data_IF_245771373242
#
_entry.id   IF_245771373242
#
_cell.length_a   1.000
_cell.length_b   1.000
_cell.length_c   1.000
_cell.angle_alpha   90.00
_cell.angle_beta   90.00
_cell.angle_gamma   90.00
#
_symmetry.space_group_name_H-M   'P 1'
#
loop_
_entity.id
_entity.type
_entity.pdbx_description
1 polymer ?
#
# COMPACT_ATOMS: atom_id res chain seq x y z
N UNK A 1 -8.80 3.42 -16.56
CA UNK A 1 -8.46 1.72 -16.56
C UNK A 1 -9.63 0.85 -16.02
N UNK A 2 -11.36 1.36 -15.66
CA UNK A 2 -12.07 0.32 -15.63
C UNK A 2 -12.62 -0.41 -17.08
N UNK A 3 -12.05 0.19 -18.14
CA UNK A 3 -12.03 -0.17 -19.27
C UNK A 3 -11.79 -1.43 -19.69
N UNK A 4 -11.00 -2.26 -18.85
CA UNK A 4 -9.90 -3.24 -19.03
C UNK A 4 -9.31 -4.09 -18.04
N UNK A 5 -10.70 -4.50 -17.22
CA UNK A 5 -11.08 -5.54 -16.45
C UNK A 5 -10.80 -6.84 -17.68
N UNK A 6 -9.50 -7.28 -17.80
CA UNK A 6 -9.47 -8.87 -18.84
C UNK A 6 -10.18 -8.56 -19.92
N UNK A 7 -10.10 -7.13 -20.54
CA UNK A 7 -10.29 -6.56 -21.61
C UNK A 7 -12.40 -6.29 -21.64
N UNK A 8 -13.06 -6.22 -20.56
CA UNK A 8 -14.25 -6.38 -20.10
C UNK A 8 -14.96 -4.36 -20.32
N UNK A 9 -16.14 -4.76 -20.58
CA UNK A 9 -16.15 -3.11 -20.52
C UNK A 9 -16.82 -3.32 -19.18
N UNK A 10 -17.24 -1.59 -18.75
CA UNK A 10 -17.62 -1.90 -17.43
C UNK A 10 -19.18 -2.67 -17.06
N UNK A 11 -19.80 -2.57 -18.11
CA UNK A 11 -21.27 -2.84 -17.94
C UNK A 11 -20.78 -4.46 -18.21
N UNK A 12 -19.82 -5.04 -18.79
CA UNK A 12 -19.70 -6.55 -19.04
C UNK A 12 -19.55 -7.11 -17.55
N UNK A 13 -18.74 -6.24 -16.84
CA UNK A 13 -18.17 -6.29 -15.30
C UNK A 13 -19.44 -6.59 -14.57
N UNK A 14 -19.90 -5.04 -14.55
CA UNK A 14 -21.00 -5.29 -13.49
C UNK A 14 -21.97 -6.20 -13.75
N UNK A 15 -22.19 -6.64 -15.33
CA UNK A 15 -23.53 -8.32 -15.42
C UNK A 15 -22.61 -9.31 -14.52
N UNK A 16 -21.18 -9.36 -15.05
CA UNK A 16 -20.86 -10.85 -14.21
C UNK A 16 -20.64 -11.24 -12.94
N UNK A 17 -20.31 -9.52 -12.02
CA UNK A 17 -20.55 -9.41 -11.10
C UNK A 17 -21.93 -9.68 -9.99
N UNK A 18 -22.79 -9.22 -10.94
CA UNK A 18 -24.05 -9.47 -10.55
C UNK A 18 -24.74 -10.80 -10.75
N UNK A 19 -24.31 -11.56 -11.53
CA UNK A 19 -24.33 -13.26 -11.24
C UNK A 19 -23.97 -13.79 -10.62
N UNK A 20 -22.26 -13.66 -10.25
CA UNK A 20 -21.75 -14.16 -9.21
C UNK A 20 -21.84 -13.81 -7.74
N UNK A 21 -22.79 -13.02 -7.57
CA UNK A 21 -23.33 -12.22 -6.07
C UNK A 21 -24.27 -13.08 -6.04
N UNK A 22 -24.93 -12.91 -7.44
CA UNK A 22 -26.30 -14.13 -6.93
C UNK A 22 -26.29 -15.87 -6.55
N UNK A 23 -25.23 -15.86 -6.98
CA UNK A 23 -24.86 -17.51 -6.49
C UNK A 23 -23.97 -17.10 -4.77
N UNK A 24 -24.05 -15.80 -4.11
CA UNK A 24 -23.46 -16.26 -2.57
C UNK A 24 -24.25 -15.22 -1.64
N UNK A 25 -25.21 -14.33 -2.29
CA UNK A 25 -26.29 -13.90 -1.27
C UNK A 25 -27.10 -14.44 -1.26
N UNK A 26 -27.42 -15.24 -0.11
CA UNK A 26 -28.96 -16.27 0.33
C UNK A 26 -29.85 -15.55 0.19
N UNK A 27 -31.22 -15.72 -0.50
CA UNK A 27 -32.64 -14.89 -0.87
C UNK A 27 -32.42 -13.92 -1.65
N UNK A 28 -31.24 -13.61 -2.36
CA UNK A 28 -31.16 -12.85 -3.38
C UNK A 28 -31.84 -12.45 -4.40
N UNK A 29 -32.28 -11.69 -4.99
CA UNK A 29 -33.39 -12.19 -6.49
C UNK A 29 -33.42 -10.58 -6.96
N UNK A 30 -32.96 -10.76 -8.12
CA UNK A 30 -33.02 -9.70 -9.58
C UNK A 30 -31.62 -8.60 -9.19
N UNK A 31 -30.68 -9.25 -8.47
CA UNK A 31 -29.02 -8.29 -8.36
C UNK A 31 -28.83 -7.28 -9.28
N UNK A 32 -28.17 -6.60 -9.51
CA UNK A 32 -27.75 -5.43 -10.77
C UNK A 32 -26.58 -4.89 -9.57
N UNK A 33 -25.79 -4.18 -10.18
CA UNK A 33 -25.03 -3.36 -9.93
C UNK A 33 -24.85 -2.06 -10.34
N UNK A 34 -25.00 -1.19 -9.33
CA UNK A 34 -24.45 0.38 -9.66
C UNK A 34 -23.77 0.87 -9.31
N UNK A 35 -23.70 1.84 -9.96
CA UNK A 35 -22.35 3.14 -9.71
C UNK A 35 -20.92 2.22 -9.51
N UNK A 36 -20.69 1.53 -10.34
CA UNK A 36 -19.42 0.95 -11.00
C UNK A 36 -18.12 2.02 -11.77
N UNK A 37 -17.21 2.10 -10.30
CA UNK A 37 -16.36 2.92 -10.71
C UNK A 37 -14.86 2.67 -10.21
N UNK A 38 -14.03 3.20 -10.81
CA UNK A 38 -12.78 3.37 -10.15
C UNK A 38 -12.59 4.34 -9.38
N UNK A 39 -11.73 4.23 -7.90
CA UNK A 39 -11.21 4.86 -7.23
C UNK A 39 -10.90 6.36 -7.54
N UNK A 40 -11.00 7.72 -7.08
CA UNK A 40 -9.89 8.58 -7.33
C UNK A 40 -9.14 8.98 -7.93
N UNK A 41 -8.53 8.33 -6.50
CA UNK A 41 -6.72 8.14 -6.51
C UNK A 41 -6.39 6.61 -7.01
N UNK A 42 -5.82 5.84 -7.94
CA UNK A 42 -5.58 4.66 -8.33
C UNK A 42 -4.53 4.11 -7.68
N UNK A 43 -4.14 3.22 -6.67
CA UNK A 43 -2.70 2.37 -6.30
C UNK A 43 -2.60 1.75 -7.62
N UNK A 44 -1.20 1.47 -7.77
CA UNK A 44 -0.36 1.14 -8.73
C UNK A 44 -0.14 -0.26 -9.25
N UNK A 45 -0.85 -1.29 -7.98
CA UNK A 45 -0.73 -2.16 -7.88
C UNK A 45 -2.11 -3.17 -8.30
N UNK A 46 -3.30 -3.14 -7.49
CA UNK A 46 -4.24 -3.93 -8.07
C UNK A 46 -5.14 -2.65 -8.28
N UNK A 47 -5.65 -3.56 -9.23
CA UNK A 47 -7.44 -2.90 -9.88
C UNK A 47 -8.34 -3.33 -8.70
N UNK A 48 -8.76 -1.45 -8.21
CA UNK A 48 -9.95 -1.57 -7.40
C UNK A 48 -10.79 -0.93 -7.86
N UNK A 49 -12.27 -1.31 -7.65
CA UNK A 49 -13.26 -1.29 -7.94
C UNK A 49 -14.83 -1.04 -7.16
N UNK A 50 -15.52 0.35 -7.00
CA UNK A 50 -16.23 0.52 -6.01
C UNK A 50 -17.47 0.50 -6.79
N UNK A 51 -18.68 0.11 -5.83
CA UNK A 51 -19.99 -0.35 -6.95
C UNK A 51 -21.16 -0.12 -5.83
N UNK A 52 -21.92 -0.24 -5.93
CA UNK A 52 -23.25 -0.36 -5.17
C UNK A 52 -24.04 -2.18 -5.18
N UNK A 53 -24.19 -2.66 -4.94
CA UNK A 53 -24.81 -4.17 -5.19
C UNK A 53 -26.40 -3.57 -4.99
N UNK A 54 -27.64 -3.94 -5.74
CA UNK A 54 -28.79 -3.70 -5.26
C UNK A 54 -29.49 -5.02 -5.71
N UNK A 55 -30.74 -5.62 -4.51
CA UNK A 55 -30.96 -6.71 -4.81
C UNK A 55 -32.01 -6.80 -4.00
N UNK A 56 -33.43 -7.80 -4.57
CA UNK A 56 -34.78 -8.27 -3.57
C UNK A 56 -34.45 -9.13 -2.85
N UNK A 57 -34.98 -8.87 -1.72
CA UNK A 57 -35.47 -10.13 -0.24
C UNK A 57 -36.20 -9.93 -0.07
N UNK A 58 -37.12 -11.09 -0.55
CA UNK A 58 -38.50 -11.16 -0.62
C UNK A 58 -39.14 -9.72 -1.45
N UNK A 59 -40.18 -8.71 -0.28
CA UNK A 59 -40.60 -7.66 -0.97
C UNK A 59 -39.69 -6.24 -0.23
N UNK A 60 -38.53 -6.45 0.34
CA UNK A 60 -37.43 -5.72 0.11
C UNK A 60 -36.55 -5.41 -0.61
N UNK A 61 -35.83 -4.01 -1.04
CA UNK A 61 -34.72 -3.87 -1.51
C UNK A 61 -33.35 -3.62 -1.02
N UNK A 62 -32.67 -4.35 -0.94
CA UNK A 62 -31.73 -4.55 -0.05
C UNK A 62 -30.54 -3.75 -1.16
N UNK A 63 -29.92 -2.68 0.12
CA UNK A 63 -28.37 -1.97 -1.09
C UNK A 63 -26.94 -2.71 -0.32
N UNK A 64 -25.63 -2.56 -0.41
CA UNK A 64 -24.59 -2.57 -0.36
C UNK A 64 -23.69 -2.10 -0.90
N UNK A 65 -23.01 -0.99 0.01
CA UNK A 65 -21.84 -0.19 -1.59
C UNK A 65 -20.81 -1.68 -0.80
N UNK A 66 -20.08 -1.93 -1.76
CA UNK A 66 -18.70 -2.86 -1.95
C UNK A 66 -17.09 -2.51 -2.50
N UNK A 67 -16.02 -3.11 -2.17
CA UNK A 67 -15.47 -2.75 -3.02
C UNK A 67 -15.06 -3.99 -3.56
N UNK A 68 -14.24 -4.19 -4.81
CA UNK A 68 -13.29 -5.49 -5.78
C UNK A 68 -12.04 -5.00 -5.23
N UNK A 69 -10.96 -6.10 -5.12
CA UNK A 69 -9.84 -5.83 -5.38
C UNK A 69 -9.39 -6.78 -6.22
N UNK A 70 -8.80 -6.53 -7.47
CA UNK A 70 -8.17 -7.48 -8.86
C UNK A 70 -6.99 -7.17 -8.97
N UNK A 71 -6.92 -8.37 -9.38
CA UNK A 71 -5.36 -8.97 -9.63
C UNK A 71 -4.96 -8.02 -11.34
N UNK A 72 -3.99 -7.91 -11.60
CA UNK A 72 -3.93 -7.28 -13.07
C UNK A 72 -3.57 -8.01 -13.48
N UNK A 73 -3.77 -8.06 -15.41
CA UNK A 73 -3.84 -8.52 -16.22
C UNK A 73 -2.80 -8.37 -16.87
N UNK A 74 -1.31 -8.90 -17.34
CA UNK A 74 -0.71 -8.31 -18.13
C UNK A 74 0.90 -7.82 -17.33
N UNK A 75 1.26 -6.48 -18.13
CA UNK A 75 2.72 -6.15 -17.28
C UNK A 75 2.00 -5.34 -16.09
N UNK A 76 2.95 -5.83 -14.78
CA UNK A 76 3.06 -6.09 -13.27
C UNK A 76 3.92 -5.10 -13.05
N UNK A 77 3.43 -4.17 -11.80
CA UNK A 77 4.21 -3.66 -10.61
C UNK A 77 5.36 -4.55 -9.96
N UNK A 78 4.64 -5.92 -9.64
CA UNK A 78 5.25 -6.54 -8.55
C UNK A 78 5.44 -8.18 -9.57
N UNK A 79 6.48 -8.64 -9.23
CA UNK A 79 7.01 -10.02 -9.80
C UNK A 79 5.31 -11.07 -9.28
N UNK A 80 4.93 -11.00 -8.51
CA UNK A 80 3.59 -11.81 -7.93
C UNK A 80 2.89 -11.28 -7.14
N UNK A 81 1.43 -11.19 -7.55
CA UNK A 81 -0.09 -10.42 -7.00
C UNK A 81 -0.05 -11.97 -6.33
N UNK A 82 -1.18 -12.07 -5.14
CA UNK A 82 -2.43 -12.88 -4.71
C UNK A 82 -2.92 -11.87 -3.89
N UNK A 83 -4.41 -11.51 -4.57
CA UNK A 83 -5.54 -11.11 -3.52
C UNK A 83 -5.96 -11.58 -2.46
N UNK A 84 -5.90 -12.83 -2.59
CA UNK A 84 -5.97 -14.51 -1.81
C UNK A 84 -5.48 -14.03 -0.20
N UNK A 85 -3.90 -13.78 -0.59
CA UNK A 85 -2.96 -13.05 0.85
C UNK A 85 -4.31 -12.07 1.34
N UNK A 86 -3.96 -10.57 1.32
CA UNK A 86 -4.88 -9.74 1.24
C UNK A 86 -6.32 -10.11 2.09
N UNK A 87 -7.07 -11.07 1.14
CA UNK A 87 -8.31 -11.85 1.75
C UNK A 87 -7.73 -12.61 3.23
N UNK A 88 -7.15 -13.34 3.59
CA UNK A 88 -6.91 -14.02 4.50
C UNK A 88 -6.04 -13.23 5.57
N UNK A 89 -5.55 -12.24 5.28
CA UNK A 89 -5.28 -11.62 6.12
C UNK A 89 -6.42 -10.73 7.12
N UNK A 90 -7.58 -10.00 6.50
CA UNK A 90 -8.30 -9.09 6.65
C UNK A 90 -9.04 -9.93 7.36
N UNK A 91 -9.21 -11.19 6.97
CA UNK A 91 -10.44 -12.27 7.40
C UNK A 91 -9.88 -12.39 9.27
N UNK A 92 -8.71 -12.93 9.01
CA UNK A 92 -7.73 -12.79 10.67
C UNK A 92 -7.56 -11.56 11.17
N UNK A 93 -8.11 -11.05 10.91
CA UNK A 93 -7.93 -9.55 11.72
C UNK A 93 -9.50 -8.99 11.98
N UNK A 94 -10.23 -9.78 11.43
CA UNK A 94 -11.83 -9.48 11.56
C UNK A 94 -12.07 -9.66 13.24
N UNK A 95 -11.38 -10.76 13.84
CA UNK A 95 -11.33 -10.84 15.74
C UNK A 95 -10.51 -9.79 16.80
N UNK A 96 -10.01 -8.95 15.94
CA UNK A 96 -9.12 -7.86 16.03
C UNK A 96 -9.18 -6.92 16.93
N UNK A 97 -8.41 -5.88 17.51
CA UNK A 97 -8.74 -4.39 17.41
C UNK A 97 -8.36 -3.65 16.17
N UNK A 98 -7.70 -4.42 15.26
CA UNK A 98 -7.38 -3.61 14.06
C UNK A 98 -8.85 -3.30 13.38
N UNK A 99 -9.05 -2.00 13.19
CA UNK A 99 -9.70 -1.64 11.81
C UNK A 99 -9.62 -2.18 10.72
N UNK A 100 -10.23 -3.03 10.45
CA UNK A 100 -10.06 -3.63 8.72
C UNK A 100 -11.76 -3.54 8.06
N UNK A 101 -11.26 -3.25 6.43
CA UNK A 101 -12.57 -4.03 5.97
C UNK A 101 -13.56 -4.99 6.55
N UNK A 102 -14.59 -5.54 6.14
CA UNK A 102 -14.96 -6.98 6.46
C UNK A 102 -14.63 -7.56 5.06
N UNK A 103 -13.74 -8.64 4.78
CA UNK A 103 -13.63 -9.60 3.65
C UNK A 103 -14.72 -10.20 3.66
N UNK A 104 -15.14 -10.56 2.76
CA UNK A 104 -16.63 -10.64 2.35
C UNK A 104 -16.47 -12.10 1.43
N UNK A 105 -16.14 -12.04 0.31
CA UNK A 105 -15.70 -13.27 -0.75
C UNK A 105 -14.28 -13.35 -1.66
N UNK A 106 -13.66 -14.31 -1.58
CA UNK A 106 -12.71 -14.43 -2.37
C UNK A 106 -12.94 -15.48 -3.36
N UNK A 107 -12.78 -14.47 -4.82
CA UNK A 107 -12.82 -15.48 -5.99
C UNK A 107 -11.46 -16.13 -6.60
N UNK A 108 -11.06 -17.07 -6.41
CA UNK A 108 -9.77 -17.61 -6.83
C UNK A 108 -10.01 -17.87 -8.43
N UNK A 109 -10.70 -18.57 -9.54
CA UNK A 109 -11.07 -18.36 -10.75
C UNK A 109 -11.21 -17.58 -11.02
N UNK A 110 -10.11 -17.46 -12.22
CA UNK A 110 -9.75 -16.64 -12.87
C UNK A 110 -10.82 -16.40 -14.68
N UNK A 111 -11.30 -17.42 -14.67
CA UNK A 111 -12.32 -17.36 -15.59
C UNK A 111 -13.65 -16.38 -15.62
N UNK A 112 -13.92 -16.43 -14.16
CA UNK A 112 -15.11 -15.17 -14.05
C UNK A 112 -14.86 -13.72 -14.18
N UNK A 113 -13.57 -12.90 -13.78
CA UNK A 113 -13.39 -11.76 -14.24
C UNK A 113 -11.77 -11.50 -15.22
N UNK A 114 -11.53 -12.64 -15.51
CA UNK A 114 -9.96 -12.94 -16.00
C UNK A 114 -8.97 -12.70 -15.05
N UNK A 115 -9.23 -12.39 -14.17
CA UNK A 115 -8.02 -12.33 -12.84
C UNK A 115 -9.02 -12.73 -11.46
N UNK A 116 -8.14 -13.48 -10.22
CA UNK A 116 -8.49 -13.97 -9.01
C UNK A 116 -8.95 -12.06 -8.54
N UNK A 117 -9.69 -12.36 -7.62
CA UNK A 117 -10.32 -11.12 -6.58
C UNK A 117 -11.19 -11.27 -5.93
N UNK A 118 -11.52 -10.17 -4.85
CA UNK A 118 -11.89 -10.53 -3.25
C UNK A 118 -13.08 -9.41 -3.41
N UNK A 119 -13.99 -9.55 -2.47
CA UNK A 119 -15.09 -8.02 -2.29
C UNK A 119 -14.68 -8.45 -0.76
N UNK A 120 -15.18 -7.03 -0.73
CA UNK A 120 -15.14 -6.34 0.65
C UNK A 120 -16.18 -5.29 1.10
N UNK A 121 -16.29 -4.76 2.40
CA UNK A 121 -16.92 -4.24 2.63
C UNK A 121 -16.65 -2.50 1.91
N UNK A 122 -17.27 -1.37 1.73
CA UNK A 122 -16.99 0.21 1.70
C UNK A 122 -16.89 0.48 2.91
N UNK A 123 -15.93 1.03 3.14
CA UNK A 123 -15.61 1.74 4.76
C UNK A 123 -16.09 3.38 3.88
N UNK A 124 -16.85 4.31 4.34
CA UNK A 124 -16.89 5.65 3.99
C UNK A 124 -16.11 6.10 5.41
N UNK A 125 -15.26 7.23 4.36
CA UNK A 125 -14.47 8.08 5.03
C UNK A 125 -13.24 9.26 4.17
N UNK A 126 -12.56 9.86 4.46
CA UNK A 126 -11.47 10.28 3.85
C UNK A 126 -10.21 9.50 3.77
N UNK A 127 -9.64 9.53 2.61
CA UNK A 127 -8.73 8.93 2.55
C UNK A 127 -7.07 10.39 1.91
N UNK A 128 -6.04 10.39 3.01
CA UNK A 128 -4.86 11.22 2.57
C UNK A 128 -4.70 10.80 1.14
N UNK A 129 -4.27 11.54 0.13
CA UNK A 129 -3.68 11.71 -0.93
C UNK A 129 -2.18 11.67 -1.25
N UNK A 130 -1.43 10.25 -2.32
CA UNK A 130 -0.16 10.52 -2.47
C UNK A 130 0.22 10.94 -3.65
N UNK A 131 -0.68 11.23 -4.41
CA UNK A 131 -0.62 11.93 -5.94
C UNK A 131 -2.15 12.57 -6.00
N UNK A 132 -2.19 14.25 -6.22
CA UNK A 132 -1.26 14.78 -5.60
C UNK A 132 -0.91 14.56 -4.27
N UNK A 133 0.33 14.82 -3.61
CA UNK A 133 0.57 14.66 -2.08
C UNK A 133 -0.15 15.72 -1.31
N UNK A 134 -0.48 14.96 -0.18
CA UNK A 134 -1.33 15.19 0.77
C UNK A 134 -0.49 16.38 1.36
N UNK A 135 0.31 16.95 1.35
CA UNK A 135 1.10 18.31 1.41
C UNK A 135 0.80 19.45 0.20
N UNK A 136 0.45 19.04 -0.61
CA UNK A 136 0.29 19.89 -1.94
C UNK A 136 -0.81 20.45 -2.20
N UNK A 137 -2.20 19.27 -2.00
CA UNK A 137 -3.66 19.73 -1.98
C UNK A 137 -4.39 18.50 -1.15
N UNK A 138 -5.78 18.80 -1.32
CA UNK A 138 -6.84 18.02 -0.66
C UNK A 138 -6.88 18.35 1.02
N UNK A 139 -7.87 17.53 1.37
CA UNK A 139 -8.36 17.99 2.50
C UNK A 139 -7.90 17.97 4.02
N UNK A 140 -6.56 17.51 3.73
CA UNK A 140 -5.17 17.07 4.82
C UNK A 140 -5.39 19.00 5.27
N UNK A 141 -4.88 19.73 3.71
CA UNK A 141 -4.44 21.04 3.85
C UNK A 141 -5.46 21.61 4.74
N UNK A 142 -7.15 21.39 4.80
CA UNK A 142 -7.93 22.22 5.01
C UNK A 142 -7.95 21.88 6.50
N UNK A 143 -7.49 20.76 7.29
CA UNK A 143 -7.19 20.97 8.77
C UNK A 143 -6.37 22.40 9.83
N UNK A 144 -6.77 22.21 10.19
CA UNK A 144 -5.92 22.72 11.41
C UNK A 144 -4.51 21.87 11.75
N UNK A 145 -3.60 22.79 12.19
CA UNK A 145 -2.47 21.70 12.74
C UNK A 145 -2.50 20.76 13.97
N UNK A 146 -3.99 21.26 15.00
CA UNK A 146 -4.45 20.30 15.95
C UNK A 146 -5.07 19.84 15.32
N UNK A 147 -5.81 19.37 14.52
CA UNK A 147 -6.70 18.17 14.02
C UNK A 147 -5.52 17.24 13.28
N UNK A 148 -4.71 18.08 12.12
CA UNK A 148 -3.19 17.41 11.95
C UNK A 148 -2.47 16.10 12.53
N UNK A 149 -2.52 16.86 13.90
CA UNK A 149 -1.99 15.84 15.15
C UNK A 149 -2.40 14.71 15.43
N UNK A 150 -3.98 15.42 15.93
CA UNK A 150 -5.17 14.32 16.20
C UNK A 150 -5.30 13.48 15.17
N UNK A 151 -4.51 13.25 13.73
CA UNK A 151 -5.05 12.36 12.81
C UNK A 151 -3.79 11.68 12.82
N UNK A 152 -2.54 12.07 12.74
CA UNK A 152 -1.33 11.47 13.11
C UNK A 152 -0.76 10.59 14.16
N UNK A 153 -1.75 10.86 15.39
CA UNK A 153 -1.81 10.26 17.17
C UNK A 153 -2.82 9.16 16.63
N UNK A 154 -3.63 9.26 16.25
CA UNK A 154 -4.64 7.67 16.03
C UNK A 154 -4.19 7.07 14.92
N UNK A 155 -3.34 7.51 13.59
CA UNK A 155 -2.83 6.83 12.78
C UNK A 155 -1.54 5.92 13.51
N UNK A 156 -0.70 6.85 14.23
CA UNK A 156 0.36 5.72 15.18
C UNK A 156 -0.51 4.88 16.19
N UNK A 157 -1.30 5.01 16.78
CA UNK A 157 -2.49 4.17 17.76
C UNK A 157 -2.93 3.15 16.83
N UNK A 158 -3.39 3.26 15.66
CA UNK A 158 -3.58 2.14 15.01
C UNK A 158 -2.48 1.52 14.11
N UNK A 159 -1.44 1.14 14.46
CA UNK A 159 -0.26 0.90 13.67
C UNK A 159 0.05 0.10 14.89
N UNK A 160 0.31 0.82 16.22
CA UNK A 160 0.20 0.16 17.70
C UNK A 160 -0.79 -1.50 17.66
N UNK A 161 -1.81 -0.95 17.49
CA UNK A 161 -2.97 -2.21 17.06
C UNK A 161 -2.75 -3.19 16.29
N UNK A 162 -1.78 -2.93 14.98
CA UNK A 162 -1.03 -4.24 14.04
C UNK A 162 -0.18 -4.75 14.62
N UNK A 163 0.86 -4.11 15.04
CA UNK A 163 1.79 -4.37 15.98
C UNK A 163 1.82 -5.76 17.21
N UNK A 164 0.32 -4.98 17.65
CA UNK A 164 -0.26 -6.04 18.68
C UNK A 164 -0.98 -7.29 18.79
N UNK A 165 -1.30 -7.46 17.43
CA UNK A 165 -1.71 -8.91 16.84
C UNK A 165 -0.81 -10.07 17.17
N UNK A 166 -1.54 -10.93 18.40
CA UNK A 166 -1.10 -12.02 18.30
C UNK A 166 -1.05 -12.83 17.11
N UNK A 167 -0.09 -12.76 15.62
CA UNK A 167 -0.30 -13.40 14.57
C UNK A 167 0.13 -15.03 14.41
N UNK A 168 0.73 -15.21 15.90
CA UNK A 168 0.55 -16.68 16.13
C UNK A 168 -0.34 -17.46 16.30
N UNK A 169 -1.50 -17.00 16.85
CA UNK A 169 -2.66 -17.32 17.54
C UNK A 169 -3.75 -16.93 16.53
N UNK A 170 -3.46 -16.11 15.47
CA UNK A 170 -4.56 -15.99 14.57
C UNK A 170 -3.75 -16.46 12.98
N UNK A 171 -3.00 -17.56 13.47
CA UNK A 171 -2.40 -18.34 12.35
C UNK A 171 -1.87 -17.79 11.43
N UNK A 172 -1.29 -16.80 11.38
CA UNK A 172 -0.80 -16.04 10.44
C UNK A 172 1.44 -16.34 10.08
N UNK A 173 1.18 -17.41 10.62
CA UNK A 173 2.54 -18.02 10.16
C UNK A 173 3.33 -17.96 8.96
N UNK A 174 2.41 -18.21 7.59
CA UNK A 174 2.36 -17.93 6.77
C UNK A 174 2.79 -16.74 6.18
N UNK A 175 2.91 -15.81 6.79
CA UNK A 175 3.44 -14.27 6.44
C UNK A 175 4.69 -14.79 6.83
N UNK A 176 5.48 -14.82 7.43
CA UNK A 176 6.89 -14.91 7.36
C UNK A 176 7.41 -15.05 5.77
N UNK A 177 8.16 -14.48 5.55
CA UNK A 177 8.71 -14.76 3.93
C UNK A 177 9.57 -16.10 4.02
N UNK A 178 9.99 -17.26 2.91
CA UNK A 178 10.39 -18.53 3.01
C UNK A 178 11.97 -17.85 2.47
N UNK A 179 12.65 -18.86 3.27
CA UNK A 179 14.41 -18.95 3.11
C UNK A 179 14.73 -19.26 4.05
N UNK A 180 16.22 -19.10 4.56
CA UNK A 180 17.11 -18.96 5.68
C UNK A 180 17.49 -17.64 6.23
N UNK A 181 17.87 -17.51 7.80
CA UNK A 181 18.00 -16.75 8.00
C UNK A 181 17.07 -15.77 8.58
N UNK A 182 17.42 -14.18 8.87
CA UNK A 182 16.48 -13.13 9.97
C UNK A 182 15.48 -12.79 9.23
N UNK A 183 14.32 -12.02 9.34
CA UNK A 183 13.54 -11.58 8.70
C UNK A 183 13.82 -10.53 8.09
N UNK A 184 15.09 -9.58 8.24
CA UNK A 184 15.71 -8.60 7.54
C UNK A 184 16.32 -9.31 6.41
N UNK A 185 17.00 -11.05 6.34
CA UNK A 185 17.65 -11.11 5.59
C UNK A 185 16.83 -11.68 4.47
N UNK A 186 15.71 -12.27 4.90
CA UNK A 186 14.35 -12.41 3.72
C UNK A 186 14.14 -11.61 3.28
N UNK A 187 13.58 -10.53 3.57
CA UNK A 187 13.33 -9.67 3.28
C UNK A 187 14.17 -8.56 2.23
N UNK A 188 15.70 -8.81 2.25
CA UNK A 188 16.50 -8.00 1.58
C UNK A 188 16.48 -9.18 0.22
N UNK A 189 16.84 -10.45 0.94
CA UNK A 189 16.60 -11.43 -0.45
C UNK A 189 15.47 -10.92 -1.52
N UNK A 190 14.51 -10.83 -0.82
CA UNK A 190 13.24 -10.61 -1.72
C UNK A 190 13.78 -9.27 -2.53
N UNK A 191 14.25 -7.82 -2.30
CA UNK A 191 14.56 -7.37 -2.29
C UNK A 191 15.55 -6.98 -3.90
N UNK A 192 16.61 -7.76 -3.90
CA UNK A 192 17.41 -8.31 -4.65
C UNK A 192 17.13 -9.14 -5.90
N UNK A 193 15.88 -10.10 -5.33
CA UNK A 193 15.15 -11.02 -6.71
C UNK A 193 13.91 -9.72 -7.69
N UNK A 194 13.41 -8.96 -6.32
CA UNK A 194 12.41 -7.94 -7.61
C UNK A 194 13.28 -7.32 -8.02
N UNK A 195 14.63 -6.69 -7.53
CA UNK A 195 15.43 -5.40 -8.47
C UNK A 195 15.80 -6.09 -9.56
N UNK A 196 16.26 -7.22 -9.81
CA UNK A 196 16.52 -8.27 -10.77
C UNK A 196 16.15 -8.19 -11.66
N UNK A 197 14.34 -8.19 -11.58
CA UNK A 197 13.31 -8.70 -12.19
C UNK A 197 12.76 -7.73 -12.58
N UNK A 198 12.50 -6.17 -11.93
CA UNK A 198 12.07 -4.96 -12.74
C UNK A 198 13.12 -4.07 -13.01
N UNK A 199 14.16 -4.68 -13.12
CA UNK A 199 15.48 -3.82 -13.84
C UNK A 199 15.90 -3.51 -15.65
N UNK A 200 15.28 -5.31 -15.59
CA UNK A 200 15.21 -5.66 -17.25
C UNK A 200 16.83 -5.67 -17.85
N UNK A 201 17.56 -5.71 -16.91
CA UNK A 201 19.45 -5.56 -17.38
C UNK A 201 19.52 -4.16 -17.43
N UNK A 202 18.97 -2.73 -16.88
CA UNK A 202 19.44 -1.71 -16.08
C UNK A 202 20.05 -1.82 -15.06
N UNK A 203 21.02 -1.19 -14.53
CA UNK A 203 21.71 -0.74 -13.70
C UNK A 203 21.81 0.54 -12.69
N UNK A 204 20.62 0.77 -12.07
CA UNK A 204 20.34 1.67 -10.90
C UNK A 204 21.66 1.97 -9.94
N UNK A 205 22.44 2.50 -9.61
CA UNK A 205 23.67 2.57 -8.80
C UNK A 205 23.60 2.78 -7.55
N UNK A 206 22.53 3.74 -7.33
CA UNK A 206 21.85 3.98 -5.86
C UNK A 206 21.30 3.23 -5.51
N UNK A 207 20.22 2.13 -6.31
CA UNK A 207 19.73 0.73 -5.82
C UNK A 207 20.48 -0.30 -4.95
N UNK A 208 21.79 -0.29 -6.04
CA UNK A 208 22.89 -1.04 -5.93
C UNK A 208 23.64 -0.95 -4.42
N UNK A 209 23.99 0.53 -3.93
CA UNK A 209 24.50 0.92 -3.06
C UNK A 209 23.34 0.68 -1.96
N UNK A 210 22.51 0.75 -2.10
CA UNK A 210 21.72 0.64 -1.05
C UNK A 210 21.55 -0.95 -0.69
N UNK A 211 21.36 -1.90 -1.84
CA UNK A 211 21.78 -3.52 -1.41
C UNK A 211 22.39 -3.76 -0.66
N UNK A 212 23.92 -3.14 -0.92
CA UNK A 212 25.26 -3.43 -0.13
C UNK A 212 25.06 -2.93 1.23
N UNK A 213 25.13 -1.31 1.37
CA UNK A 213 24.50 -0.86 2.64
C UNK A 213 23.95 -1.88 3.34
N UNK A 214 22.78 -2.02 3.10
CA UNK A 214 21.68 -3.10 3.52
C UNK A 214 22.29 -4.48 4.40
N UNK A 215 22.82 -5.26 3.37
CA UNK A 215 23.86 -6.18 3.45
C UNK A 215 24.90 -6.57 4.81
N UNK A 216 25.31 -5.17 4.50
CA UNK A 216 26.61 -4.70 5.61
C UNK A 216 26.42 -4.71 6.58
N UNK A 217 24.92 -4.30 7.07
CA UNK A 217 24.42 -3.60 8.08
C UNK A 217 22.91 -4.41 8.97
N UNK A 218 23.03 -5.66 8.61
CA UNK A 218 21.83 -6.48 9.20
C UNK A 218 21.36 -6.74 10.55
N UNK A 219 20.17 -6.56 10.57
CA UNK A 219 19.53 -5.95 11.72
C UNK A 219 18.93 -7.85 12.35
N UNK A 220 19.53 -7.53 13.94
CA UNK A 220 18.75 -8.99 14.19
C UNK A 220 17.78 -9.09 14.40
N UNK A 221 16.63 -10.81 14.16
CA UNK A 221 15.21 -10.74 14.71
C UNK A 221 14.66 -10.46 15.93
N UNK A 222 14.45 -9.16 16.40
CA UNK A 222 14.27 -8.95 17.83
C UNK A 222 12.36 -8.85 17.59
N UNK A 223 11.54 -9.60 18.32
CA UNK A 223 10.51 -9.29 18.70
C UNK A 223 9.73 -9.04 17.64
N UNK A 224 9.30 -9.90 16.60
CA UNK A 224 8.47 -9.77 15.25
C UNK A 224 6.94 -10.08 15.62
N UNK A 225 6.66 -8.77 14.69
CA UNK A 225 5.24 -8.56 14.81
C UNK A 225 4.78 -8.65 13.34
N UNK A 226 2.89 -8.66 13.55
CA UNK A 226 2.32 -8.54 12.22
C UNK A 226 2.96 -7.08 11.52
N UNK A 227 3.47 -7.02 10.69
CA UNK A 227 3.81 -5.66 9.60
C UNK A 227 2.79 -5.67 8.70
N UNK A 228 2.25 -4.31 8.76
CA UNK A 228 1.58 -4.10 7.54
C UNK A 228 2.11 -4.08 6.34
N UNK A 229 3.55 -3.19 6.22
CA UNK A 229 3.95 -3.72 5.11
C UNK A 229 4.27 -2.41 3.67
N UNK A 230 2.98 -1.56 3.77
CA UNK A 230 2.70 -0.27 3.15
C UNK A 230 2.23 0.54 4.04
N UNK A 231 3.00 1.02 5.14
CA UNK A 231 2.19 1.05 6.40
C UNK A 231 2.86 3.22 6.46
N UNK A 232 1.17 3.74 6.20
CA UNK A 232 1.43 5.75 5.90
C UNK A 232 0.11 6.06 5.72
N UNK A 233 -0.37 6.78 5.83
CA UNK A 233 -1.29 7.60 6.45
C UNK A 233 -2.88 7.63 4.46
N UNK A 234 -1.88 7.18 3.75
CA UNK A 234 -2.47 7.39 2.67
C UNK A 234 -3.22 5.99 2.32
N UNK A 235 -2.98 5.13 3.08
CA UNK A 235 -3.78 3.82 3.04
C UNK A 235 -4.90 3.32 4.47
N UNK A 236 -4.97 4.59 5.50
CA UNK A 236 -6.00 5.07 6.19
C UNK A 236 -6.71 5.47 6.10
N UNK A 237 -8.63 5.03 6.29
CA UNK A 237 -9.82 6.01 6.31
C UNK A 237 -10.05 6.47 7.34
N UNK A 238 -10.15 8.02 7.53
CA UNK A 238 -10.50 8.41 8.34
C UNK A 238 -12.23 9.17 8.58
N UNK A 239 -12.54 9.13 9.74
CA UNK A 239 -13.85 10.20 9.68
C UNK A 239 -13.66 11.49 9.78
N UNK A 240 -14.28 12.13 10.05
CA UNK A 240 -14.49 14.04 9.97
C UNK A 240 -13.78 13.69 11.59
N UNK A 241 -13.92 13.17 12.28
CA UNK A 241 -13.13 13.33 14.01
C UNK A 241 -11.45 12.91 14.16
N UNK A 242 -11.11 12.63 12.70
CA UNK A 242 -9.40 12.17 12.10
C UNK A 242 -9.21 10.90 13.05
N UNK A 243 -10.68 9.99 13.11
CA UNK A 243 -10.44 8.70 13.52
C UNK A 243 -10.43 7.76 12.57
N UNK A 244 -9.37 6.83 13.09
CA UNK A 244 -9.31 5.47 12.23
C UNK A 244 -9.84 4.91 12.06
N UNK A 245 -11.04 4.59 10.69
CA UNK A 245 -11.96 3.37 10.40
C UNK A 245 -11.70 2.76 9.60
N UNK A 246 -10.47 2.41 8.86
CA UNK A 246 -9.70 1.05 8.73
C UNK A 246 -8.60 1.49 7.97
N UNK A 247 -7.83 0.09 8.30
CA UNK A 247 -6.74 0.33 7.82
C UNK A 247 -6.49 -0.95 7.04
N UNK A 248 -6.33 0.06 5.21
CA UNK A 248 -5.95 -1.55 4.01
C UNK A 248 -5.10 -1.35 3.46
N UNK A 249 -5.11 -2.10 1.98
CA UNK A 249 -4.24 -2.24 1.38
C UNK A 249 -2.60 -3.28 2.46
N UNK A 250 -3.25 -4.57 2.68
CA UNK A 250 -2.33 -5.10 3.59
C UNK A 250 -1.51 -6.30 1.97
N UNK A 251 -1.54 -6.01 1.10
CA UNK A 251 -0.54 -6.65 -0.05
C UNK A 251 1.23 -6.68 0.38
N UNK A 252 1.33 -5.76 1.21
CA UNK A 252 2.62 -5.96 1.54
C UNK A 252 3.52 -6.79 2.74
N UNK A 253 1.65 -7.62 3.64
CA UNK A 253 2.08 -7.82 4.99
C UNK A 253 3.03 -8.90 5.27
N UNK A 254 3.51 -8.67 6.15
CA UNK A 254 4.42 -9.81 6.59
C UNK A 254 4.80 -10.07 7.82
N UNK A 255 5.25 -10.95 8.79
CA UNK A 255 6.38 -10.99 9.65
C UNK A 255 7.35 -10.74 9.53
N UNK A 256 7.65 -9.44 10.46
CA UNK A 256 8.47 -8.70 10.61
C UNK A 256 8.79 -7.73 12.00
N UNK A 257 9.90 -7.06 12.11
CA UNK A 257 10.18 -6.37 13.09
C UNK A 257 9.33 -5.08 12.83
N UNK A 258 8.73 -4.39 14.08
CA UNK A 258 8.11 -3.17 14.39
C UNK A 258 8.95 -2.20 13.88
N UNK A 259 9.82 -1.88 12.99
CA UNK A 259 10.72 -0.79 13.03
C UNK A 259 10.44 -0.85 11.24
N UNK A 260 10.18 -2.13 10.24
CA UNK A 260 10.09 -1.75 9.20
C UNK A 260 8.85 -1.29 8.78
N UNK A 261 7.47 -1.51 9.35
CA UNK A 261 6.82 -0.24 9.54
C UNK A 261 6.66 1.52 9.30
N UNK A 262 7.54 1.64 11.05
CA UNK A 262 8.02 2.62 11.04
C UNK A 262 9.16 3.39 10.12
N UNK A 263 9.87 2.68 9.35
CA UNK A 263 10.84 3.14 8.41
C UNK A 263 10.44 3.34 7.64
N UNK A 264 9.10 2.36 6.90
CA UNK A 264 8.59 2.74 5.77
C UNK A 264 7.82 4.10 5.70
N UNK A 265 6.96 4.75 6.56
CA UNK A 265 6.43 5.78 6.89
C UNK A 265 7.04 6.71 7.01
N UNK A 266 8.46 6.71 7.51
CA UNK A 266 9.30 7.62 7.59
C UNK A 266 9.60 8.35 6.32
N UNK A 267 10.12 6.99 5.63
CA UNK A 267 10.83 7.05 4.47
C UNK A 267 9.51 7.81 3.23
N UNK A 268 8.58 7.10 2.91
CA UNK A 268 7.29 7.81 2.28
C UNK A 268 7.22 9.22 2.45
N UNK A 269 6.78 9.53 4.04
CA UNK A 269 6.60 10.52 4.55
C UNK A 269 6.90 12.18 4.00
N UNK A 270 9.07 11.31 3.80
CA UNK A 270 9.90 12.21 3.61
C UNK A 270 10.00 12.61 1.88
N UNK A 271 9.65 11.22 0.97
CA UNK A 271 9.83 11.16 -0.23
C UNK A 271 8.68 12.40 -0.86
N UNK A 272 7.19 11.98 -0.39
CA UNK A 272 6.28 12.59 -0.46
C UNK A 272 5.92 14.15 -0.13
N UNK A 273 6.92 14.55 0.48
CA UNK A 273 7.46 16.32 1.56
C UNK A 273 8.13 16.61 0.98
N UNK A 274 9.40 16.29 0.75
CA UNK A 274 10.80 17.45 0.85
C UNK A 274 11.43 16.79 -0.91
N UNK A 275 11.09 15.24 -0.65
CA UNK A 275 11.79 15.36 -2.18
C UNK A 275 11.16 15.82 -3.51
N UNK A 276 9.85 16.24 -3.22
CA UNK A 276 8.63 16.58 -3.69
C UNK A 276 8.97 17.91 -4.13
N UNK A 277 9.52 18.46 -3.11
CA UNK A 277 9.74 20.26 -3.03
C UNK A 277 9.00 20.74 -2.23
N UNK A 278 8.13 19.68 -1.58
CA UNK A 278 7.07 20.53 -0.54
C UNK A 278 7.27 20.46 1.20
N UNK A 279 6.92 20.94 1.76
CA UNK A 279 7.42 20.67 3.17
C UNK A 279 5.81 19.86 3.75
N UNK A 280 6.75 19.37 4.93
CA UNK A 280 5.93 18.82 5.43
C UNK A 280 4.62 19.87 6.43
N UNK A 281 3.68 19.97 6.54
CA UNK A 281 2.26 20.80 6.91
C UNK A 281 2.28 20.77 8.85
N UNK A 282 2.30 21.90 9.06
CA UNK A 282 2.19 22.46 10.49
C UNK A 282 1.40 21.03 11.23
N UNK A 283 1.60 20.56 12.28
CA UNK A 283 1.09 19.75 13.12
C UNK A 283 1.26 17.98 12.32
N UNK A 284 1.87 17.88 11.87
CA UNK A 284 2.43 16.33 11.66
C UNK A 284 3.68 16.50 11.80
N UNK A 285 4.10 15.33 12.92
CA UNK A 285 5.19 14.70 14.06
C UNK A 285 6.18 15.05 12.64
N UNK A 286 7.58 15.65 13.52
CA UNK A 286 8.77 14.93 12.72
C UNK A 286 9.04 13.68 13.19
N UNK A 287 10.40 13.26 12.51
CA UNK A 287 10.95 11.89 12.45
C UNK A 287 11.17 11.89 14.39
N UNK A 288 11.26 12.04 15.29
CA UNK A 288 11.46 11.96 16.66
C UNK A 288 10.71 12.16 17.18
N UNK A 289 9.65 12.91 17.36
CA UNK A 289 8.45 13.00 18.03
C UNK A 289 7.57 12.08 17.72
N UNK A 290 7.24 11.39 16.03
CA UNK A 290 6.61 10.03 15.43
C UNK A 290 7.18 9.02 16.23
N UNK A 291 8.17 8.52 16.37
CA UNK A 291 9.00 7.23 17.30
C UNK A 291 8.81 7.59 18.64
N UNK A 292 9.07 8.41 19.27
CA UNK A 292 8.79 9.03 20.49
C UNK A 292 7.17 8.49 21.15
N UNK A 293 5.99 9.35 20.33
CA UNK A 293 4.55 8.57 20.18
C UNK A 293 4.41 7.44 20.40
N UNK A 294 5.50 6.96 19.35
CA UNK A 294 4.98 4.92 18.60
C UNK A 294 5.64 4.36 20.44
N UNK A 295 6.45 4.87 20.33
CA UNK A 295 7.59 4.19 22.31
C UNK A 295 6.27 4.16 23.13
N UNK A 296 5.74 5.33 22.81
CA UNK A 296 4.57 5.87 24.29
C UNK A 296 3.37 4.94 24.51
N UNK A 297 2.67 4.36 23.28
CA UNK A 297 1.51 3.75 23.03
C UNK A 297 2.12 2.33 23.03
N UNK A 298 3.45 1.57 22.59
CA UNK A 298 3.33 0.48 22.36
C UNK A 298 4.13 0.18 23.95
N UNK A 299 4.72 0.86 24.46
CA UNK A 299 5.38 0.68 26.44
C UNK A 299 6.89 -0.17 25.71
N UNK A 300 7.44 -0.04 23.93
CA UNK A 300 8.47 -0.93 23.62
C UNK A 300 9.30 0.01 23.17
N UNK A 301 10.59 -0.13 23.85
CA UNK A 301 11.39 0.59 22.86
C UNK A 301 11.77 0.03 21.70
N UNK A 302 12.67 1.17 20.37
CA UNK A 302 13.10 0.94 19.30
C UNK A 302 14.01 0.45 19.14
N UNK A 303 14.21 -0.37 18.14
CA UNK A 303 15.56 -0.99 17.75
C UNK A 303 16.23 0.21 16.70
N UNK A 304 16.61 -0.37 15.43
CA UNK A 304 17.35 0.21 14.71
C UNK A 304 16.33 0.76 13.14
N UNK A 305 15.48 1.82 13.71
CA UNK A 305 14.50 2.18 12.44
C UNK A 305 15.41 2.95 11.29
N UNK A 306 16.48 3.14 11.78
CA UNK A 306 17.32 3.49 10.80
C UNK A 306 17.66 2.52 9.41
N UNK A 307 18.18 1.44 9.81
CA UNK A 307 18.43 0.18 8.97
C UNK A 307 16.56 0.23 7.78
N UNK A 308 15.69 0.14 8.79
CA UNK A 308 14.09 0.14 7.75
C UNK A 308 14.06 1.40 7.09
N UNK A 309 14.18 2.50 7.52
CA UNK A 309 14.26 3.76 6.33
C UNK A 309 14.80 3.01 4.94
N UNK A 310 16.02 2.57 5.23
CA UNK A 310 16.63 2.22 4.04
C UNK A 310 16.50 1.02 3.20
N UNK A 311 16.06 0.18 3.94
CA UNK A 311 15.17 -0.89 3.14
C UNK A 311 13.88 -0.56 2.98
N UNK A 312 13.11 0.39 2.92
CA UNK A 312 11.70 0.74 2.68
C UNK A 312 12.79 1.72 1.20
N UNK A 313 13.49 2.74 1.51
CA UNK A 313 13.93 4.03 0.28
C UNK A 313 14.45 2.11 -0.82
N UNK A 314 14.97 1.17 -0.44
CA UNK A 314 15.32 0.62 -1.48
C UNK A 314 14.18 -0.01 -2.29
N UNK A 315 13.58 -0.58 -1.58
CA UNK A 315 11.63 -1.50 -1.84
C UNK A 315 11.54 -0.12 -2.76
N UNK A 316 10.95 1.01 -2.50
CA UNK A 316 10.18 2.30 -3.00
C UNK A 316 10.48 2.96 -4.56
N UNK A 317 12.19 2.64 -4.31
CA UNK A 317 13.19 2.59 -5.53
C UNK A 317 13.30 1.99 -6.70
N UNK A 318 12.94 0.86 -5.75
CA UNK A 318 12.32 -0.38 -7.01
C UNK A 318 10.98 -0.47 -7.87
N UNK A 319 9.89 0.38 -6.97
CA UNK A 319 8.63 -0.09 -6.97
C UNK A 319 8.48 1.36 -7.98
N UNK A 320 9.37 2.55 -8.30
CA UNK A 320 9.08 3.56 -8.87
C UNK A 320 10.15 3.45 -10.25
N UNK A 321 11.17 2.71 -10.11
CA UNK A 321 11.45 1.90 -11.05
C UNK A 321 11.00 1.00 -12.65
N UNK A 322 10.21 0.17 -11.59
CA UNK A 322 9.24 -0.76 -12.47
C UNK A 322 7.72 0.45 -13.18
N UNK A 323 7.78 1.21 -12.34
CA UNK A 323 6.40 1.80 -12.82
C UNK A 323 6.99 2.71 -13.68
N UNK A 324 7.54 3.90 -13.55
CA UNK A 324 8.15 4.34 -14.94
C UNK A 324 8.33 3.87 -16.10
N UNK A 325 8.85 2.69 -16.21
CA UNK A 325 8.94 1.64 -17.16
C UNK A 325 7.47 1.00 -17.78
N UNK A 326 6.62 0.81 -17.03
CA UNK A 326 5.47 0.40 -17.08
C UNK A 326 5.06 1.67 -18.22
N UNK A 327 4.94 3.49 -17.72
CA UNK A 327 4.58 4.30 -17.97
C UNK A 327 5.18 4.63 -19.67
N UNK A 328 6.35 4.68 -19.41
CA UNK A 328 7.31 4.67 -20.28
C UNK A 328 6.75 3.71 -21.81
N UNK A 329 6.38 2.65 -21.69
CA UNK A 329 5.56 1.57 -22.18
C UNK A 329 4.36 1.58 -22.99
N UNK A 330 3.60 1.84 -21.41
CA UNK A 330 2.03 2.49 -22.25
C UNK A 330 1.88 3.83 -22.69
N UNK A 331 2.83 4.96 -22.94
CA UNK A 331 2.77 5.43 -23.56
C UNK A 331 3.18 5.88 -24.78
N UNK A 332 4.33 4.28 -25.04
CA UNK A 332 4.84 4.30 -26.38
C UNK A 332 6.16 5.30 -26.41
N UNK A 333 6.54 5.87 -25.33
CA UNK A 333 7.59 6.88 -25.53
C UNK A 333 9.31 6.08 -24.79
N UNK A 334 8.74 4.58 -24.79
CA UNK A 334 9.77 3.77 -24.40
C UNK A 334 10.64 3.88 -22.90
N UNK A 335 11.27 2.99 -22.19
CA UNK A 335 12.11 3.31 -20.86
C UNK A 335 12.70 4.72 -21.10
N UNK A 336 12.53 5.41 -19.99
CA UNK A 336 13.70 6.72 -19.89
C UNK A 336 14.59 6.39 -18.12
N UNK A 337 15.89 5.77 -18.75
CA UNK A 337 16.87 5.03 -18.08
C UNK A 337 17.04 6.31 -16.73
N UNK A 338 17.19 7.71 -17.58
CA UNK A 338 17.86 8.86 -16.55
C UNK A 338 16.68 9.39 -15.64
N UNK A 339 15.14 8.95 -15.38
CA UNK A 339 14.34 9.09 -14.71
C UNK A 339 13.98 8.03 -13.86
N UNK A 340 14.54 7.13 -13.76
CA UNK A 340 14.52 6.03 -13.34
C UNK A 340 16.00 5.78 -12.76
N UNK A 341 16.92 6.58 -12.66
CA UNK A 341 17.87 6.50 -11.90
C UNK A 341 17.92 7.61 -10.94
N UNK A 342 17.19 8.95 -11.80
CA UNK A 342 17.23 10.19 -10.44
C UNK A 342 15.37 10.55 -10.33
N UNK A 343 14.87 10.06 -9.26
CA UNK A 343 13.61 10.69 -9.26
C UNK A 343 13.25 10.71 -7.62
N UNK A 344 12.11 11.06 -6.86
CA UNK A 344 12.57 11.17 -5.63
C UNK A 344 12.46 10.35 -4.97
N UNK A 345 12.52 8.65 -5.29
CA UNK A 345 12.75 7.53 -4.67
C UNK A 345 13.77 7.25 -3.95
N UNK A 346 14.50 7.43 -5.20
CA UNK A 346 16.21 7.09 -5.60
C UNK A 346 17.01 8.56 -5.00
N UNK A 347 16.66 9.10 -4.49
CA UNK A 347 17.07 10.48 -4.24
C UNK A 347 16.79 10.54 -2.64
N UNK A 348 15.89 9.87 -2.22
CA UNK A 348 15.26 9.39 -0.87
C UNK A 348 16.58 8.35 -0.41
N UNK A 349 16.23 7.54 -1.42
CA UNK A 349 17.10 6.17 -0.83
C UNK A 349 19.11 6.92 -0.54
N UNK A 350 19.20 7.73 -2.07
CA UNK A 350 20.65 8.71 -1.73
C UNK A 350 21.12 8.91 -0.35
N UNK A 351 20.19 10.00 -0.25
CA UNK A 351 20.29 10.94 1.08
C UNK A 351 20.12 9.98 2.84
N UNK A 352 19.75 9.32 2.65
CA UNK A 352 19.95 7.65 3.69
C UNK A 352 20.90 7.00 3.73
N UNK A 353 21.60 6.62 2.59
CA UNK A 353 23.00 6.09 2.87
C UNK A 353 23.91 6.74 2.52
N UNK A 354 23.90 8.30 2.73
CA UNK A 354 24.75 9.18 2.43
C UNK A 354 25.51 9.72 1.16
N UNK A 355 25.03 9.00 -0.04
CA UNK A 355 25.53 9.95 -1.70
C UNK A 355 24.56 10.71 -2.35
N UNK A 356 25.32 11.93 -2.47
CA UNK A 356 24.40 12.84 -2.48
C UNK A 356 24.33 12.98 -4.00
N UNK A 357 23.27 13.27 -4.46
CA UNK A 357 22.82 13.04 -5.63
C UNK A 357 21.90 14.59 -6.47
N UNK A 358 22.33 15.42 -7.70
CA UNK A 358 21.67 16.11 -8.10
C UNK A 358 19.74 16.71 -8.20
N UNK A 359 19.62 17.21 -7.83
CA UNK A 359 18.11 17.63 -8.16
C UNK A 359 17.78 17.62 -9.86
N UNK A 360 18.99 18.25 -10.86
CA UNK A 360 18.63 18.89 -11.25
C UNK A 360 18.58 17.39 -12.79
N UNK A 361 17.77 17.13 -13.54
CA UNK A 361 17.75 15.73 -14.22
C UNK A 361 16.87 14.96 -14.35
N UNK A 362 15.50 15.08 -12.85
CA UNK A 362 14.87 13.64 -13.05
C UNK A 362 13.89 14.82 -13.45
N UNK A 363 12.90 13.92 -13.87
CA UNK A 363 11.10 14.24 -14.40
C UNK A 363 10.83 14.04 -13.45
N UNK A 364 10.05 15.26 -12.89
CA UNK A 364 8.59 15.39 -11.79
C UNK A 364 7.53 14.56 -12.26
N UNK A 365 7.66 13.14 -12.63
CA UNK A 365 7.06 12.01 -13.74
C UNK A 365 5.54 11.75 -13.14
N UNK A 366 5.85 11.71 -11.59
CA UNK A 366 4.76 11.75 -10.79
C UNK A 366 3.56 12.58 -10.60
N UNK A 367 4.32 13.79 -10.77
CA UNK A 367 2.93 15.06 -10.56
C UNK A 367 2.70 15.61 -11.81
N UNK A 368 3.23 15.18 -13.07
CA UNK A 368 2.86 15.84 -14.59
C UNK A 368 3.25 16.97 -14.60
N UNK A 369 4.15 17.86 -14.21
CA UNK A 369 5.02 18.86 -14.02
C UNK A 369 6.23 19.09 -14.58
N UNK A 370 6.35 19.69 -16.08
CA UNK A 370 7.57 19.53 -16.57
C UNK A 370 8.67 21.04 -16.01
#
# INVERSE_FOLDING_TARGET
>A
MLQTIGRRSAADVAHVLADWLGKRIEGAAQIRIDQLRAPSSNGFSNITALFEAVWRSGADVKRCNLVARIEPTGEALFPTYDVGRQFDVMKALESCAVPVPKALWMERDATILGSPFLIMEHIEGNIPSDDPSFASSGWVLSLTPQQRRELCDNAIAALVQVHQVDWRGQGLHWLQRPGEGTSAERELAYYEHFYRWAAEGLTVPVIEAGLRWARERMAPDEDLVLSWGDSRIGNMIFDDAMRVRAVIDWEGASVAAREKDLGHWLQLTHVFTEEFGLKLPEGFPDRTALLRRYEELSDLPLGDVRFYEVMSGIHSSIQAMRALTLMGSASGSGRNDAAIANNPFTRGLARLIGIEMSAEGGLDVLTGKR
#
